data_IF_951414930223
#
_entry.id   IF_951414930223
#
_cell.length_a   1.000
_cell.length_b   1.000
_cell.length_c   1.000
_cell.angle_alpha   90.00
_cell.angle_beta   90.00
_cell.angle_gamma   90.00
#
_symmetry.space_group_name_H-M   'P 1'
#
loop_
_entity.id
_entity.type
_entity.pdbx_description
1 polymer ?
#
# COMPACT_ATOMS: atom_id res chain seq x y z
N UNK A 1 -4.98 12.19 -8.73
CA UNK A 1 -3.76 11.17 -8.78
C UNK A 1 -4.26 10.33 -9.58
N UNK A 2 -2.99 10.16 -10.55
CA UNK A 2 -2.96 9.36 -11.57
C UNK A 2 -1.90 8.19 -10.71
N UNK A 3 -2.59 6.94 -11.45
CA UNK A 3 -1.15 5.66 -11.20
C UNK A 3 -0.01 6.12 -12.57
N UNK A 4 0.97 5.37 -11.59
CA UNK A 4 2.53 5.66 -12.01
C UNK A 4 2.39 4.59 -13.27
N UNK A 5 3.18 5.19 -14.90
CA UNK A 5 3.65 4.50 -15.45
C UNK A 5 5.24 3.70 -15.43
N UNK A 6 5.28 2.35 -15.67
CA UNK A 6 7.46 1.89 -15.36
C UNK A 6 6.90 0.92 -14.99
N UNK A 7 8.27 0.43 -14.03
CA UNK A 7 8.60 -0.61 -13.44
C UNK A 7 8.96 -0.27 -12.24
N UNK A 8 8.41 -1.00 -11.26
CA UNK A 8 8.33 -0.96 -9.78
C UNK A 8 8.44 -2.03 -9.02
N UNK A 9 9.39 -2.42 -7.93
CA UNK A 9 9.05 -3.44 -6.57
C UNK A 9 8.36 -2.84 -6.00
N UNK A 10 8.12 -4.37 -5.04
CA UNK A 10 6.78 -3.86 -4.18
C UNK A 10 7.89 -3.64 -2.86
N UNK A 11 7.22 -3.06 -1.64
CA UNK A 11 7.48 -3.23 -0.38
C UNK A 11 6.58 -4.32 -0.01
N UNK A 12 6.72 -4.18 1.44
CA UNK A 12 6.57 -5.10 2.56
C UNK A 12 4.53 -5.31 2.33
N UNK A 13 4.29 -6.81 2.66
CA UNK A 13 2.88 -6.74 3.15
C UNK A 13 2.42 -5.98 4.35
N UNK A 14 1.21 -5.42 4.42
CA UNK A 14 0.94 -4.94 5.19
C UNK A 14 -1.03 -5.82 5.48
N UNK A 15 -1.34 -6.31 6.39
CA UNK A 15 -2.48 -6.89 6.41
C UNK A 15 -3.05 -6.83 8.13
N UNK A 16 -4.48 -7.01 7.69
CA UNK A 16 -5.23 -6.88 8.74
C UNK A 16 -5.65 -8.30 9.67
N UNK A 17 -4.40 -8.35 10.84
CA UNK A 17 -4.70 -9.46 11.43
C UNK A 17 -5.62 -10.28 12.29
N UNK A 18 -6.27 -9.48 12.57
CA UNK A 18 -7.31 -9.22 13.30
C UNK A 18 -8.69 -9.87 12.13
N UNK A 19 -8.69 -9.98 10.70
CA UNK A 19 -9.52 -10.42 9.96
C UNK A 19 -8.78 -11.78 8.87
N UNK A 20 -7.64 -11.29 8.86
CA UNK A 20 -7.05 -12.56 7.70
C UNK A 20 -6.15 -12.97 8.55
N UNK A 21 -6.12 -14.13 7.84
CA UNK A 21 -5.09 -14.96 8.77
C UNK A 21 -3.48 -14.84 7.84
N UNK A 22 -2.83 -15.26 9.08
CA UNK A 22 -0.91 -14.96 8.15
C UNK A 22 -0.81 -15.66 6.88
N UNK A 23 -0.56 -14.65 5.67
CA UNK A 23 -0.85 -14.97 4.19
C UNK A 23 0.81 -15.92 4.23
N UNK A 24 0.16 -17.25 3.11
CA UNK A 24 1.81 -17.66 2.09
C UNK A 24 2.34 -16.75 1.55
N UNK A 25 3.83 -16.19 1.97
CA UNK A 25 4.39 -15.60 1.24
C UNK A 25 5.92 -15.03 1.78
N UNK A 26 6.57 -14.85 0.62
CA UNK A 26 8.38 -14.59 1.11
C UNK A 26 8.39 -13.20 1.29
N UNK A 27 7.46 -12.08 1.29
CA UNK A 27 7.22 -10.99 1.70
C UNK A 27 7.28 -10.66 3.32
N UNK A 28 7.95 -9.67 3.93
CA UNK A 28 7.68 -9.24 5.61
C UNK A 28 6.38 -9.22 5.28
N UNK A 29 5.52 -9.76 6.19
CA UNK A 29 4.56 -9.47 6.78
C UNK A 29 4.56 -8.56 7.83
N UNK A 30 3.55 -6.98 8.12
CA UNK A 30 3.29 -6.21 8.94
C UNK A 30 1.66 -5.87 9.52
N UNK A 31 1.40 -6.61 10.82
CA UNK A 31 0.40 -6.38 11.16
C UNK A 31 -0.18 -4.52 10.82
N UNK A 32 -1.30 -4.13 10.75
CA UNK A 32 -1.88 -3.01 10.74
C UNK A 32 -2.26 -2.85 11.80
N UNK A 33 -1.91 -1.69 12.50
CA UNK A 33 -2.59 -1.03 13.88
C UNK A 33 -3.35 -0.33 13.91
N UNK A 34 -4.02 0.30 14.67
CA UNK A 34 -5.03 1.54 14.69
C UNK A 34 -4.06 2.80 14.51
N UNK A 35 -3.08 2.90 15.45
CA UNK A 35 -2.40 4.01 14.92
C UNK A 35 -1.46 4.16 13.68
N UNK A 36 -1.54 3.44 12.66
CA UNK A 36 -0.92 3.22 11.81
C UNK A 36 -1.72 4.18 10.01
N UNK A 37 -0.72 5.28 9.93
CA UNK A 37 -1.27 6.00 8.71
C UNK A 37 0.05 6.03 7.41
N UNK A 38 -0.27 6.23 6.58
CA UNK A 38 0.91 7.07 5.32
C UNK A 38 0.17 8.39 4.85
N UNK A 39 1.38 8.87 5.43
CA UNK A 39 1.74 10.62 4.89
C UNK A 39 1.39 10.64 3.18
N UNK A 40 0.68 11.53 3.26
CA UNK A 40 0.43 12.29 2.14
C UNK A 40 0.49 14.14 2.06
N UNK A 41 1.09 14.54 2.97
CA UNK A 41 1.09 15.70 3.50
C UNK A 41 1.60 16.78 2.60
N UNK A 42 1.57 17.82 2.01
CA UNK A 42 2.25 18.30 0.87
C UNK A 42 3.73 19.38 2.08
N UNK A 43 2.93 19.72 3.36
CA UNK A 43 3.77 20.66 4.46
C UNK A 43 5.18 19.44 4.79
N UNK A 44 4.72 18.06 4.96
CA UNK A 44 5.45 17.54 5.37
C UNK A 44 6.48 16.64 4.64
N UNK A 45 7.97 17.56 4.42
CA UNK A 45 8.63 16.54 3.61
C UNK A 45 9.47 15.44 3.93
N UNK A 46 9.34 15.64 5.54
CA UNK A 46 10.23 14.87 5.85
C UNK A 46 9.69 12.93 6.20
N UNK A 47 8.32 12.85 6.33
CA UNK A 47 7.65 12.36 6.54
C UNK A 47 6.88 11.40 4.59
N UNK A 48 6.80 12.71 3.94
CA UNK A 48 5.88 12.43 2.48
C UNK A 48 5.92 10.81 2.01
N UNK A 49 5.11 10.14 1.40
CA UNK A 49 5.07 8.79 1.31
C UNK A 49 5.54 7.57 2.09
N UNK A 50 5.76 7.84 3.52
CA UNK A 50 6.51 7.06 4.80
C UNK A 50 5.27 6.77 5.32
N UNK A 51 5.43 5.75 6.57
CA UNK A 51 4.43 5.02 7.04
C UNK A 51 4.71 6.17 8.36
N UNK A 52 3.59 6.45 9.19
CA UNK A 52 3.36 7.12 10.23
C UNK A 52 2.59 6.56 11.18
N UNK A 53 3.14 6.90 12.29
CA UNK A 53 1.93 7.31 13.60
C UNK A 53 0.91 8.57 13.22
N UNK A 54 -0.70 8.22 13.52
CA UNK A 54 -1.57 8.70 12.98
C UNK A 54 -1.74 9.97 13.93
N UNK A 55 -1.47 10.94 13.33
CA UNK A 55 -1.24 12.50 13.58
C UNK A 55 -2.03 13.58 12.99
N UNK A 56 -3.25 13.87 13.91
CA UNK A 56 -4.48 14.94 13.34
C UNK A 56 -3.39 16.18 12.72
N UNK A 57 -2.22 16.57 13.02
CA UNK A 57 -1.98 17.44 12.28
C UNK A 57 -0.85 17.37 11.29
N UNK A 58 -1.01 15.73 10.93
CA UNK A 58 -0.74 15.38 9.74
C UNK A 58 -1.71 15.05 8.50
N UNK A 59 -1.46 15.39 7.30
CA UNK A 59 -2.62 14.78 6.59
C UNK A 59 -1.54 13.21 6.16
N UNK A 60 -2.52 11.76 5.98
CA UNK A 60 -2.49 10.99 6.12
C UNK A 60 -3.58 10.08 5.59
N UNK A 61 -3.25 8.85 4.74
CA UNK A 61 -4.16 8.03 4.39
C UNK A 61 -3.99 6.96 5.98
N UNK A 62 -5.06 6.47 5.86
CA UNK A 62 -5.94 5.78 7.06
C UNK A 62 -5.96 4.62 6.85
N UNK A 63 -4.67 3.90 7.84
CA UNK A 63 -4.28 1.81 7.53
C UNK A 63 -5.36 1.31 7.48
N UNK A 64 -5.80 1.41 8.99
CA UNK A 64 -6.72 0.59 9.61
C UNK A 64 -7.99 1.15 9.74
N UNK A 65 -8.97 0.17 8.45
CA UNK A 65 -9.99 0.51 7.75
C UNK A 65 -11.41 -0.24 8.24
N UNK A 66 -12.36 0.13 8.29
CA UNK A 66 -13.13 -0.62 8.45
C UNK A 66 -13.59 -1.02 7.30
N UNK A 67 -13.69 -0.74 6.16
CA UNK A 67 -13.63 -1.64 4.60
C UNK A 67 -13.31 -2.57 4.66
N UNK A 68 -13.08 -3.47 3.72
CA UNK A 68 -11.68 -4.60 3.94
C UNK A 68 -11.10 -4.18 2.24
N UNK A 69 -10.76 -2.93 2.29
CA UNK A 69 -9.87 -2.30 1.36
C UNK A 69 -8.19 -2.75 1.14
N UNK A 70 -8.17 -2.18 2.68
CA UNK A 70 -6.78 -2.16 3.11
C UNK A 70 -6.22 -3.66 4.04
N UNK A 71 -7.22 -4.95 4.35
CA UNK A 71 -7.42 -5.71 4.72
C UNK A 71 -5.89 -6.81 4.29
N UNK A 72 -5.34 -6.63 2.90
CA UNK A 72 -4.20 -6.55 2.53
C UNK A 72 -3.57 -5.39 1.32
N UNK A 73 -2.91 -5.03 1.81
CA UNK A 73 -2.07 -3.66 0.91
C UNK A 73 -0.03 -4.14 0.76
N UNK A 74 0.07 -3.83 -0.18
CA UNK A 74 1.44 -3.85 -0.31
C UNK A 74 1.82 -2.48 -1.25
N UNK A 75 2.48 -1.41 -0.20
CA UNK A 75 3.07 -0.24 -0.65
C UNK A 75 3.90 -0.23 -2.20
N UNK A 76 3.61 0.00 -3.61
CA UNK A 76 4.72 -0.01 -4.58
C UNK A 76 5.36 1.05 -4.46
N UNK A 77 7.12 0.72 -4.84
CA UNK A 77 8.38 1.61 -4.67
C UNK A 77 7.94 2.70 -6.11
N UNK A 78 6.93 3.79 -6.03
CA UNK A 78 7.15 4.42 -6.45
C UNK A 78 7.46 5.63 -5.54
N UNK A 79 8.22 7.14 -5.98
CA UNK A 79 8.56 7.81 -5.38
C UNK A 79 8.59 7.51 -3.88
N UNK A 80 9.87 6.46 -3.89
CA UNK A 80 9.43 5.66 -2.33
C UNK A 80 11.25 6.19 -1.69
N UNK A 81 11.82 6.14 -2.32
CA UNK A 81 13.47 6.24 -1.92
C UNK A 81 13.95 7.64 -0.98
N UNK A 82 13.42 8.57 -2.38
CA UNK A 82 13.88 9.88 -2.02
C UNK A 82 12.33 10.46 -2.55
N UNK A 83 11.09 10.60 -1.71
CA UNK A 83 10.11 11.07 -2.06
C UNK A 83 10.18 12.37 -2.58
N UNK A 84 9.30 13.12 -3.69
CA UNK A 84 9.02 14.12 -3.87
C UNK A 84 7.63 14.70 -3.85
N UNK A 85 8.19 15.89 -2.54
CA UNK A 85 6.38 16.11 -2.50
C UNK A 85 5.48 16.25 -3.86
N UNK A 86 4.21 16.14 -3.83
CA UNK A 86 3.16 16.35 -4.93
C UNK A 86 3.65 15.02 -6.21
N UNK A 87 4.57 14.55 -5.79
CA UNK A 87 4.62 13.56 -7.31
C UNK A 87 4.22 12.20 -6.81
N UNK A 88 3.82 12.16 -5.65
CA UNK A 88 2.93 10.38 -5.33
C UNK A 88 2.98 9.77 -4.20
N UNK A 89 1.69 9.65 -3.47
CA UNK A 89 2.04 9.66 -2.17
C UNK A 89 0.73 7.88 -1.81
N UNK A 90 1.16 7.18 -1.13
CA UNK A 90 0.48 6.20 -0.88
C UNK A 90 -0.21 5.43 -1.92
N UNK A 91 0.77 4.95 -3.08
CA UNK A 91 0.69 3.99 -4.63
C UNK A 91 0.44 2.38 -3.90
N UNK A 92 -0.76 1.89 -3.53
CA UNK A 92 -0.92 1.16 -3.66
C UNK A 92 -1.25 0.04 -4.46
N UNK A 93 -1.01 -1.40 -3.87
CA UNK A 93 -1.45 -2.70 -4.18
C UNK A 93 -2.19 -3.17 -3.30
N UNK A 94 -3.96 -2.83 -3.60
CA UNK A 94 -4.89 -3.49 -2.45
C UNK A 94 -5.90 -4.20 -2.96
N UNK A 95 -6.79 -5.14 -2.29
CA UNK A 95 -7.86 -5.82 -2.67
C UNK A 95 -9.16 -4.83 -3.08
N UNK A 96 -9.81 -5.58 -3.64
CA UNK A 96 -11.32 -4.64 -4.18
C UNK A 96 -12.13 -5.93 -4.26
N UNK A 97 -13.46 -5.66 -4.13
CA UNK A 97 -14.66 -6.26 -4.54
C UNK A 97 -15.04 -6.46 -6.09
N UNK A 98 -14.72 -5.76 -6.21
CA UNK A 98 -15.49 -5.38 -7.88
C UNK A 98 -14.84 -4.67 -9.03
N UNK A 99 -13.17 -4.52 -8.86
CA UNK A 99 -12.52 -4.04 -9.64
C UNK A 99 -12.96 -2.79 -10.04
N UNK A 100 -13.32 -1.61 -9.53
CA UNK A 100 -13.64 -0.29 -9.36
C UNK A 100 -12.60 0.37 -10.10
N UNK A 101 -12.16 1.21 -10.68
CA UNK A 101 -11.34 2.17 -10.80
C UNK A 101 -11.26 2.85 -9.25
N UNK A 102 -9.69 3.19 -9.03
CA UNK A 102 -8.94 4.01 -7.86
C UNK A 102 -8.29 4.74 -8.13
N UNK A 103 -7.78 6.00 -7.69
CA UNK A 103 -6.82 6.89 -7.56
C UNK A 103 -5.93 6.42 -7.10
N UNK A 104 -4.85 6.22 -8.25
CA UNK A 104 -3.36 5.86 -8.07
C UNK A 104 -2.86 4.60 -7.38
N UNK A 105 -4.05 3.62 -7.22
CA UNK A 105 -3.82 2.54 -6.53
C UNK A 105 -4.36 1.06 -7.94
N UNK A 106 -3.60 0.21 -7.56
CA UNK A 106 -4.16 -1.00 -8.04
C UNK A 106 -4.76 -1.77 -7.44
N UNK A 107 -5.71 -2.30 -7.89
CA UNK A 107 -6.95 -2.87 -7.21
C UNK A 107 -6.77 -4.35 -7.62
N UNK A 108 -6.96 -5.36 -6.63
CA UNK A 108 -7.25 -7.02 -6.95
C UNK A 108 -8.02 -7.92 -6.17
N UNK A 109 -8.94 -8.28 -6.67
CA UNK A 109 -9.92 -9.63 -5.82
C UNK A 109 -8.81 -10.31 -5.01
N UNK A 110 -9.45 -10.37 -3.63
CA UNK A 110 -8.70 -11.14 -2.67
C UNK A 110 -8.20 -12.70 -3.15
N UNK A 111 -8.99 -13.44 -3.63
CA UNK A 111 -8.39 -14.84 -4.09
C UNK A 111 -6.97 -14.34 -4.52
N UNK A 112 -6.91 -14.04 -5.59
CA UNK A 112 -6.09 -13.45 -6.85
C UNK A 112 -5.26 -12.70 -5.64
N UNK A 113 -5.38 -11.88 -5.02
CA UNK A 113 -4.34 -11.58 -3.83
C UNK A 113 -3.65 -12.51 -3.14
N UNK A 114 -4.43 -13.40 -2.34
CA UNK A 114 -3.72 -14.70 -2.04
C UNK A 114 -2.72 -15.74 -2.79
N UNK A 115 -3.04 -15.83 -4.22
CA UNK A 115 -2.59 -16.44 -4.93
C UNK A 115 -0.80 -15.56 -6.01
N UNK A 116 -1.00 -14.56 -5.54
CA UNK A 116 -0.31 -13.77 -6.17
C UNK A 116 0.93 -13.59 -5.21
N UNK A 117 0.50 -13.71 -3.76
CA UNK A 117 1.37 -13.49 -2.64
C UNK A 117 2.73 -14.83 -2.51
N UNK A 118 1.81 -15.87 -3.04
CA UNK A 118 2.41 -16.90 -3.01
C UNK A 118 3.27 -17.38 -3.91
N UNK A 119 3.72 -16.36 -5.19
CA UNK A 119 4.71 -16.28 -6.33
C UNK A 119 5.65 -15.27 -6.14
N UNK A 120 5.07 -13.84 -5.07
CA UNK A 120 6.40 -13.12 -6.01
C UNK A 120 7.02 -12.89 -4.40
N UNK A 121 7.91 -12.52 -4.49
CA UNK A 121 9.05 -12.01 -3.37
C UNK A 121 9.39 -10.97 -3.15
N UNK A 122 10.81 -10.18 -2.78
CA UNK A 122 11.11 -8.39 -2.33
C UNK A 122 11.91 -8.01 -3.84
N UNK A 123 12.21 -8.96 -4.94
CA UNK A 123 12.77 -9.02 -6.00
C UNK A 123 11.98 -8.68 -6.93
N UNK A 124 10.66 -9.01 -7.06
CA UNK A 124 9.52 -8.95 -7.99
C UNK A 124 9.79 -7.38 -8.71
N UNK A 125 9.32 -7.26 -9.40
CA UNK A 125 8.47 -6.14 -10.27
C UNK A 125 7.22 -6.44 -10.48
N UNK A 126 6.77 -4.81 -10.71
CA UNK A 126 5.30 -4.75 -11.43
C UNK A 126 5.35 -3.64 -12.23
N UNK A 127 4.61 -4.17 -13.58
CA UNK A 127 5.02 -3.44 -14.43
C UNK A 127 3.87 -2.75 -14.77
N UNK A 128 3.07 -1.27 -14.70
CA UNK A 128 2.43 -0.31 -14.98
C UNK A 128 2.45 0.50 -16.31
N UNK A 129 1.44 0.28 -16.88
CA UNK A 129 1.63 0.60 -18.20
C UNK A 129 0.61 2.00 -18.58
#
# INVERSE_FOLDING_TARGET
KKTPKGIFKLDKLYYRKDRIKLPVTKLKCIPIKKNMGWCNDLKNKKNYNKLIKVNQKISHEKMYRFDKKYDLVIPIKYNFLKPKLGKGSAIFLHITKNYKPTAGCIAVKEQDFLILLRLINKKTKIKIK
#
